data_IF_790656164999
#
_entry.id   IF_790656164999
#
_cell.length_a   1.000
_cell.length_b   1.000
_cell.length_c   1.000
_cell.angle_alpha   90.00
_cell.angle_beta   90.00
_cell.angle_gamma   90.00
#
_symmetry.space_group_name_H-M   'P 1'
#
loop_
_entity.id
_entity.type
_entity.pdbx_description
1 polymer ?
#
# COMPACT_ATOMS: atom_id res chain seq x y z
N UNK A 1 -30.40 -42.64 -36.37
CA UNK A 1 -30.08 -41.42 -36.52
C UNK A 1 -29.04 -41.70 -37.74
N UNK A 2 -28.71 -42.10 -38.94
CA UNK A 2 -28.18 -42.44 -40.28
C UNK A 2 -26.42 -41.32 -39.78
N UNK A 3 -25.53 -41.49 -39.53
CA UNK A 3 -24.10 -40.79 -39.12
C UNK A 3 -23.78 -40.72 -40.87
N UNK A 4 -23.54 -39.78 -41.76
CA UNK A 4 -22.73 -40.04 -43.11
C UNK A 4 -21.45 -39.22 -42.96
N UNK A 5 -20.59 -39.05 -43.75
CA UNK A 5 -19.42 -38.84 -43.95
C UNK A 5 -19.37 -37.04 -43.94
N UNK A 6 -20.29 -36.08 -43.89
CA UNK A 6 -20.91 -34.96 -44.03
C UNK A 6 -20.54 -34.71 -42.99
N UNK A 7 -21.68 -35.12 -42.62
CA UNK A 7 -21.76 -34.90 -41.02
C UNK A 7 -20.75 -35.01 -39.82
N UNK A 8 -19.84 -36.13 -40.38
CA UNK A 8 -18.60 -36.45 -39.59
C UNK A 8 -17.81 -34.92 -39.57
N UNK A 9 -17.82 -34.28 -41.09
CA UNK A 9 -16.95 -33.98 -41.53
C UNK A 9 -17.17 -32.40 -41.14
N UNK A 10 -18.91 -31.74 -40.94
CA UNK A 10 -19.06 -30.61 -40.33
C UNK A 10 -18.91 -30.33 -38.85
N UNK A 11 -19.22 -31.59 -38.01
CA UNK A 11 -18.49 -31.96 -37.00
C UNK A 11 -17.25 -31.80 -36.54
N UNK A 12 -16.15 -32.43 -37.17
CA UNK A 12 -14.49 -31.75 -37.08
C UNK A 12 -14.35 -30.13 -37.24
N UNK A 13 -15.21 -29.77 -38.95
CA UNK A 13 -15.41 -28.67 -38.84
C UNK A 13 -15.36 -27.81 -37.65
N UNK A 14 -16.33 -27.48 -36.85
CA UNK A 14 -17.39 -26.97 -35.55
C UNK A 14 -16.27 -27.07 -34.38
N UNK A 15 -15.61 -28.52 -34.41
CA UNK A 15 -14.58 -28.83 -33.49
C UNK A 15 -13.65 -28.27 -34.04
N UNK A 16 -12.54 -28.17 -34.59
CA UNK A 16 -11.64 -27.45 -35.02
C UNK A 16 -11.83 -26.02 -34.63
N UNK A 17 -13.24 -25.45 -35.39
CA UNK A 17 -13.45 -23.58 -35.00
C UNK A 17 -13.48 -23.56 -33.47
N UNK A 18 -13.80 -23.94 -32.94
CA UNK A 18 -14.22 -24.21 -31.26
C UNK A 18 -12.71 -24.44 -30.93
N UNK A 19 -11.60 -25.39 -30.98
CA UNK A 19 -10.52 -24.96 -30.95
C UNK A 19 -9.37 -23.89 -31.07
N UNK A 20 -9.81 -23.25 -32.49
CA UNK A 20 -9.36 -22.45 -32.62
C UNK A 20 -9.33 -20.95 -31.64
N UNK A 21 -10.92 -20.81 -31.84
CA UNK A 21 -11.30 -19.92 -30.76
C UNK A 21 -11.17 -19.68 -29.30
N UNK A 22 -10.23 -21.23 -28.72
CA UNK A 22 -10.03 -21.39 -27.30
C UNK A 22 -8.81 -21.21 -27.08
N UNK A 23 -7.84 -21.06 -28.40
CA UNK A 23 -6.68 -20.79 -28.41
C UNK A 23 -6.10 -19.48 -28.63
N UNK A 24 -7.10 -18.41 -28.98
CA UNK A 24 -6.75 -16.91 -28.35
C UNK A 24 -7.28 -16.87 -27.25
N UNK A 25 -6.76 -17.89 -26.20
CA UNK A 25 -7.16 -17.10 -24.70
C UNK A 25 -5.61 -16.18 -24.31
N UNK A 26 -6.09 -15.13 -24.07
CA UNK A 26 -4.82 -14.14 -23.44
C UNK A 26 -4.21 -14.72 -22.16
N UNK A 27 -2.93 -15.10 -22.77
CA UNK A 27 -2.28 -15.36 -20.96
C UNK A 27 -2.35 -14.32 -20.47
N UNK A 28 -2.67 -14.55 -18.32
CA UNK A 28 -2.86 -13.86 -17.75
C UNK A 28 -1.58 -13.27 -17.88
N UNK A 29 -1.10 -12.07 -18.19
CA UNK A 29 0.45 -11.65 -17.46
C UNK A 29 0.31 -11.00 -16.32
N UNK A 30 1.62 -11.72 -15.74
CA UNK A 30 1.26 -11.55 -14.40
C UNK A 30 2.42 -9.95 -14.02
N UNK A 31 1.50 -9.20 -14.27
CA UNK A 31 2.17 -7.74 -13.88
C UNK A 31 3.05 -8.21 -12.73
N UNK A 32 4.47 -7.48 -12.98
CA UNK A 32 5.52 -7.55 -11.87
C UNK A 32 5.41 -6.05 -11.01
N UNK A 33 5.60 -6.39 -10.17
CA UNK A 33 5.30 -4.73 -9.32
C UNK A 33 6.54 -4.34 -8.49
N UNK A 34 7.48 -2.85 -8.95
CA UNK A 34 8.25 -2.67 -7.64
C UNK A 34 7.55 -2.40 -6.40
N UNK A 35 8.00 -2.09 -5.60
CA UNK A 35 7.32 -1.44 -4.02
C UNK A 35 7.66 -0.46 -3.42
N UNK A 36 7.62 0.08 -2.57
CA UNK A 36 8.08 1.76 -1.72
C UNK A 36 7.31 1.45 -0.77
N UNK A 37 7.56 1.50 0.08
CA UNK A 37 6.59 1.99 1.87
C UNK A 37 7.35 3.35 2.36
N UNK A 38 5.94 4.08 2.56
CA UNK A 38 6.49 5.37 3.96
C UNK A 38 6.17 4.60 4.68
N UNK A 39 6.43 4.52 6.26
CA UNK A 39 5.75 4.97 7.44
C UNK A 39 5.59 6.28 8.12
N UNK A 40 5.16 6.11 8.89
CA UNK A 40 4.89 7.49 9.92
C UNK A 40 4.75 7.16 11.25
N UNK A 41 5.99 7.47 12.43
CA UNK A 41 6.10 7.14 13.39
C UNK A 41 5.47 7.88 14.64
N UNK A 42 4.19 7.81 15.26
CA UNK A 42 3.97 9.14 15.77
C UNK A 42 3.94 8.74 17.21
N UNK A 43 4.72 9.55 18.48
CA UNK A 43 4.43 8.99 19.88
C UNK A 43 3.58 10.15 20.54
N UNK A 44 2.90 8.84 21.24
CA UNK A 44 2.04 9.30 22.19
C UNK A 44 2.66 9.20 23.84
N UNK A 45 3.36 10.42 23.79
CA UNK A 45 3.96 10.70 24.83
C UNK A 45 2.88 11.94 26.09
N UNK A 46 3.01 11.63 26.97
CA UNK A 46 2.12 13.22 27.96
C UNK A 46 3.17 14.05 27.95
N UNK A 47 3.09 15.15 27.67
CA UNK A 47 3.95 16.38 27.91
C UNK A 47 4.81 17.27 26.87
N UNK A 48 5.07 15.72 25.61
CA UNK A 48 5.12 16.34 24.09
C UNK A 48 6.54 15.95 23.97
N UNK A 49 7.44 14.95 25.27
CA UNK A 49 9.02 14.53 24.80
C UNK A 49 8.92 13.70 23.80
N UNK A 50 8.62 13.24 23.36
CA UNK A 50 7.89 12.03 22.22
C UNK A 50 8.71 13.08 21.19
N UNK A 51 9.22 11.65 19.96
CA UNK A 51 10.06 12.24 18.82
C UNK A 51 8.97 11.37 17.49
N UNK A 52 8.00 11.75 16.49
CA UNK A 52 7.33 11.63 15.26
C UNK A 52 8.50 11.42 14.35
N UNK A 53 8.33 10.65 13.45
CA UNK A 53 8.96 10.49 12.12
C UNK A 53 8.59 9.73 11.04
N UNK A 54 8.70 10.22 9.81
CA UNK A 54 8.40 9.38 8.70
C UNK A 54 10.03 8.43 8.26
N UNK A 55 9.63 7.41 7.90
CA UNK A 55 10.78 6.22 7.81
C UNK A 55 10.30 6.12 6.47
N UNK A 56 11.12 6.33 5.21
CA UNK A 56 11.34 5.82 4.21
C UNK A 56 12.03 4.17 3.69
N UNK A 57 11.26 3.19 3.19
CA UNK A 57 11.91 1.86 2.68
C UNK A 57 11.63 1.27 1.70
N UNK A 58 12.50 1.03 0.50
CA UNK A 58 12.45 0.46 -0.93
C UNK A 58 13.15 -0.62 -0.64
N UNK A 59 13.67 -1.02 -1.69
CA UNK A 59 13.87 -2.84 -1.60
C UNK A 59 15.54 -2.84 -1.31
N UNK A 60 16.59 -2.08 -1.06
CA UNK A 60 17.52 -1.52 -0.97
C UNK A 60 18.12 -0.85 0.78
N UNK A 61 17.13 0.64 0.67
CA UNK A 61 17.81 1.06 1.84
C UNK A 61 16.40 1.67 2.72
N UNK A 62 16.81 2.16 3.88
CA UNK A 62 16.33 2.85 4.85
C UNK A 62 16.62 3.81 5.00
N UNK A 63 15.90 5.00 4.87
CA UNK A 63 16.15 6.36 4.67
C UNK A 63 15.25 7.22 5.90
N UNK A 64 15.80 7.62 6.73
CA UNK A 64 14.98 8.48 7.84
C UNK A 64 14.30 9.52 6.93
N UNK A 65 13.27 9.92 6.96
CA UNK A 65 12.65 10.92 6.53
C UNK A 65 12.26 11.95 7.19
N UNK A 66 10.92 12.96 6.93
CA UNK A 66 10.76 14.09 7.53
C UNK A 66 10.57 13.79 8.70
N UNK A 67 10.98 14.86 9.57
CA UNK A 67 10.51 14.96 11.08
C UNK A 67 8.77 15.37 11.18
N UNK A 68 7.98 14.75 11.86
CA UNK A 68 6.76 14.73 12.52
C UNK A 68 6.63 15.56 13.96
N UNK A 69 5.69 16.24 13.82
CA UNK A 69 5.25 16.75 15.42
C UNK A 69 5.04 16.17 16.23
N UNK A 70 4.90 15.97 17.70
CA UNK A 70 4.29 15.58 19.03
C UNK A 70 2.51 15.69 18.60
N UNK A 71 1.87 15.26 18.79
CA UNK A 71 0.34 15.01 19.27
C UNK A 71 0.45 15.67 20.86
N UNK A 72 0.71 15.82 21.30
CA UNK A 72 0.76 16.06 22.89
C UNK A 72 1.49 17.24 23.41
N UNK A 73 1.14 18.07 24.31
CA UNK A 73 1.91 18.80 24.99
C UNK A 73 1.61 19.28 26.81
N UNK A 74 1.53 19.95 27.62
CA UNK A 74 1.83 20.06 29.13
C UNK A 74 -0.17 20.21 28.83
N UNK A 75 -0.80 21.04 28.21
CA UNK A 75 -1.85 21.34 27.90
C UNK A 75 -2.59 20.40 27.55
N UNK A 76 -2.44 19.22 26.94
CA UNK A 76 -3.30 18.58 26.20
C UNK A 76 -3.02 18.69 24.53
N UNK A 77 -3.90 18.12 23.80
CA UNK A 77 -3.71 17.22 22.21
C UNK A 77 -3.50 18.55 21.41
N UNK A 78 -1.96 19.28 20.51
CA UNK A 78 -1.94 19.80 19.75
C UNK A 78 -2.31 19.59 18.41
N UNK A 79 -3.47 20.30 17.95
CA UNK A 79 -4.39 20.00 16.73
C UNK A 79 -3.31 20.93 15.63
N UNK A 80 -2.73 21.85 15.97
CA UNK A 80 -1.80 22.63 14.93
C UNK A 80 -0.54 21.62 14.36
N UNK A 81 -0.17 20.83 15.43
CA UNK A 81 1.14 19.66 15.11
C UNK A 81 0.37 18.50 14.46
N UNK A 82 -0.63 18.42 14.63
CA UNK A 82 -1.31 16.92 14.38
C UNK A 82 -1.97 17.60 12.07
N UNK A 83 -2.29 18.77 12.19
CA UNK A 83 -2.55 19.25 10.64
C UNK A 83 -1.47 19.62 9.75
N UNK A 84 -0.30 20.14 10.72
CA UNK A 84 0.96 19.68 10.06
C UNK A 84 1.57 18.28 9.33
N UNK A 85 1.67 17.65 10.97
CA UNK A 85 1.80 16.11 9.92
C UNK A 85 1.00 15.55 9.06
N UNK A 86 -0.51 15.50 8.96
CA UNK A 86 -0.98 15.60 8.37
C UNK A 86 -0.99 16.04 6.77
N UNK A 87 -0.41 17.56 6.43
CA UNK A 87 -0.21 17.85 5.44
C UNK A 87 0.97 17.08 5.18
N UNK A 88 2.08 17.14 5.70
CA UNK A 88 3.31 16.06 5.10
C UNK A 88 3.28 14.86 4.71
N UNK A 89 2.32 14.36 5.76
CA UNK A 89 1.70 12.41 5.14
C UNK A 89 1.37 12.93 3.47
N UNK A 90 0.10 13.99 3.44
CA UNK A 90 -0.46 14.26 1.99
C UNK A 90 0.39 14.64 1.01
N UNK A 91 1.56 15.22 1.19
CA UNK A 91 2.90 15.90 0.52
C UNK A 91 3.47 14.94 0.27
N UNK A 92 3.81 13.99 0.21
CA UNK A 92 4.47 12.69 0.71
C UNK A 92 3.61 11.86 -0.19
N UNK A 93 2.85 11.58 -0.04
CA UNK A 93 1.67 10.77 -1.03
C UNK A 93 1.71 11.50 -2.30
N UNK A 94 1.08 12.50 -2.50
CA UNK A 94 1.50 13.89 -3.49
C UNK A 94 2.93 13.42 -4.47
N UNK A 95 3.96 13.26 -3.49
CA UNK A 95 5.59 13.31 -4.14
C UNK A 95 5.47 11.82 -5.00
N UNK A 96 5.13 10.71 -4.30
CA UNK A 96 5.00 9.43 -4.77
C UNK A 96 4.40 9.07 -5.46
N UNK A 97 2.71 9.44 -5.83
CA UNK A 97 1.96 9.64 -6.63
C UNK A 97 2.55 10.02 -8.16
N UNK A 98 3.06 11.54 -7.81
CA UNK A 98 3.65 12.10 -9.54
C UNK A 98 5.08 11.06 -9.84
N UNK A 99 5.54 10.27 -8.81
CA UNK A 99 6.61 9.69 -9.48
C UNK A 99 6.18 8.51 -10.36
N UNK A 100 3.88 8.30 -10.67
CA UNK A 100 3.98 6.55 -10.89
C UNK A 100 3.84 5.90 -10.03
N UNK A 101 3.59 6.03 -8.89
CA UNK A 101 3.37 5.04 -7.61
C UNK A 101 1.98 5.20 -7.20
N UNK A 102 1.55 3.53 -7.29
CA UNK A 102 -0.26 3.76 -6.94
C UNK A 102 0.11 3.51 -4.87
N UNK A 103 -0.53 4.14 -4.27
CA UNK A 103 -0.85 4.04 -3.11
C UNK A 103 -2.00 2.69 -3.04
N UNK A 104 -1.26 1.52 -2.72
CA UNK A 104 -1.70 0.19 -2.65
C UNK A 104 -2.50 -0.38 -1.29
N UNK A 105 -1.78 -0.06 -0.85
CA UNK A 105 -2.28 -0.69 1.01
C UNK A 105 -2.30 0.46 2.23
N UNK A 106 -2.83 0.72 2.91
CA UNK A 106 -2.91 1.67 4.39
C UNK A 106 -3.13 0.30 5.47
N UNK A 107 -1.73 0.51 6.46
CA UNK A 107 -2.11 -0.27 7.84
C UNK A 107 -1.50 0.25 8.70
N UNK A 108 -2.44 0.29 9.99
CA UNK A 108 -2.20 1.12 10.69
C UNK A 108 -2.10 0.18 12.08
N UNK A 109 -1.35 0.75 13.11
CA UNK A 109 -0.93 -0.11 14.16
C UNK A 109 -0.76 0.76 15.43
N UNK A 110 -1.04 0.22 17.10
CA UNK A 110 -0.80 1.32 17.79
C UNK A 110 -0.22 0.42 19.12
N UNK A 111 0.73 0.77 19.46
CA UNK A 111 1.31 0.04 20.43
C UNK A 111 1.30 0.91 21.58
N UNK A 112 -0.11 0.83 22.85
CA UNK A 112 -0.16 1.27 24.21
C UNK A 112 0.57 0.64 25.01
N UNK A 113 1.29 0.91 26.29
CA UNK A 113 1.40 0.02 27.27
C UNK A 113 0.37 -0.30 27.99
N UNK A 114 0.90 -1.64 29.02
CA UNK A 114 -0.51 -1.40 30.19
C UNK A 114 -0.58 -1.06 31.16
N UNK A 115 -1.73 -0.35 30.85
CA UNK A 115 -1.70 0.53 33.11
C UNK A 115 -1.06 0.05 34.10
N UNK A 116 -0.77 1.39 34.56
CA UNK A 116 -0.31 1.22 35.57
C UNK A 116 1.67 2.19 35.46
N UNK A 117 2.19 1.39 34.10
CA UNK A 117 3.11 2.09 33.96
C UNK A 117 3.68 3.25 33.62
N UNK A 118 2.97 4.19 33.48
CA UNK A 118 3.07 5.63 32.57
C UNK A 118 3.57 5.63 31.50
N UNK A 119 2.96 5.09 30.52
CA UNK A 119 3.74 4.39 29.19
C UNK A 119 4.01 5.06 28.50
N UNK A 120 5.03 5.20 27.54
CA UNK A 120 4.97 5.35 26.10
C UNK A 120 3.82 4.89 25.08
N UNK A 121 3.03 5.23 24.61
CA UNK A 121 2.37 5.15 23.17
C UNK A 121 3.00 5.74 21.79
N UNK A 122 3.21 4.61 20.79
CA UNK A 122 3.02 4.67 19.83
C UNK A 122 2.22 4.67 18.65
N UNK A 123 1.87 4.96 17.69
CA UNK A 123 0.78 5.26 16.68
C UNK A 123 1.82 4.80 15.32
N UNK A 124 1.53 4.14 14.74
CA UNK A 124 2.31 3.69 13.32
C UNK A 124 1.27 3.54 12.24
N UNK A 125 1.53 4.00 11.14
CA UNK A 125 0.69 4.12 10.09
C UNK A 125 1.81 3.84 8.76
N UNK A 126 1.29 2.68 8.19
CA UNK A 126 2.05 1.98 6.86
C UNK A 126 1.38 2.72 5.68
N UNK A 127 2.21 3.31 4.89
CA UNK A 127 1.58 3.69 3.55
C UNK A 127 2.38 2.50 2.21
N UNK A 128 2.03 1.39 1.66
CA UNK A 128 2.84 0.48 0.50
C UNK A 128 2.24 1.09 -0.82
N UNK A 129 3.21 1.43 -1.67
CA UNK A 129 3.10 1.30 -2.70
C UNK A 129 3.74 0.44 -4.01
N UNK A 130 2.87 0.82 -5.07
CA UNK A 130 3.32 -0.44 -5.79
C UNK A 130 3.50 0.50 -7.11
N UNK A 131 3.88 0.60 -8.14
CA UNK A 131 4.03 0.90 -9.83
C UNK A 131 4.42 -1.17 -10.30
N UNK A 132 3.47 -0.93 -11.43
CA UNK A 132 3.89 -1.68 -12.44
C UNK A 132 5.96 -1.58 -12.99
N UNK A 133 6.77 -3.09 -13.18
CA UNK A 133 7.93 -2.86 -13.53
C UNK A 133 7.98 -2.80 -15.26
#
# INVERSE_FOLDING_TARGET
MKIDLRTLLIGLLAGALIAVTWSFRPEPQTTAFAWRQFSTIESVVPGGIGRSRIIISDDAEQEIGKDLLNFYSLTGINFKNIANNDRLIVQTIDDYTSQGWELYTVTTGVQSPAENKGGTGIYMTRYLFRRPL
#
